data_IF_681382617145
#
_entry.id   IF_681382617145
#
_cell.length_a   1.000
_cell.length_b   1.000
_cell.length_c   1.000
_cell.angle_alpha   90.00
_cell.angle_beta   90.00
_cell.angle_gamma   90.00
#
_symmetry.space_group_name_H-M   'P 1'
#
loop_
_entity.id
_entity.type
_entity.pdbx_description
1 polymer ?
#
# COMPACT_ATOMS: atom_id res chain seq x y z
N UNK A 1 -24.76 -15.92 -30.55
CA UNK A 1 -23.75 -14.36 -30.84
C UNK A 1 -23.57 -14.14 -29.26
N UNK A 2 -22.46 -14.46 -28.39
CA UNK A 2 -21.95 -14.15 -27.54
C UNK A 2 -21.65 -12.37 -26.82
N UNK A 3 -23.08 -12.70 -25.94
CA UNK A 3 -22.63 -11.26 -25.22
C UNK A 3 -21.51 -11.18 -24.74
N UNK A 4 -20.95 -10.23 -24.74
CA UNK A 4 -19.55 -9.44 -24.36
C UNK A 4 -19.88 -8.81 -22.78
N UNK A 5 -19.49 -9.64 -21.85
CA UNK A 5 -19.73 -8.75 -20.33
C UNK A 5 -19.33 -7.51 -20.60
N UNK A 6 -19.62 -6.48 -20.56
CA UNK A 6 -18.47 -5.23 -20.26
C UNK A 6 -18.07 -5.92 -18.76
N UNK A 7 -16.61 -5.49 -18.39
CA UNK A 7 -16.18 -5.46 -17.35
C UNK A 7 -16.46 -3.91 -16.76
N UNK A 8 -17.23 -3.97 -15.08
CA UNK A 8 -17.20 -2.89 -14.49
C UNK A 8 -15.64 -2.63 -14.28
N UNK A 9 -15.15 -1.40 -14.70
CA UNK A 9 -14.03 -0.70 -14.18
C UNK A 9 -14.02 -0.43 -13.06
N UNK A 10 -13.71 -1.58 -11.33
CA UNK A 10 -13.60 -0.92 -9.99
C UNK A 10 -12.97 0.20 -9.84
N UNK A 11 -13.38 1.25 -9.43
CA UNK A 11 -13.09 2.28 -9.34
C UNK A 11 -11.73 1.68 -7.97
N UNK A 12 -10.29 1.74 -8.41
CA UNK A 12 -9.53 0.96 -6.98
C UNK A 12 -9.88 2.48 -6.25
N UNK A 13 -10.01 1.60 -4.73
CA UNK A 13 -10.33 2.43 -3.85
C UNK A 13 -9.11 3.57 -3.37
N UNK A 14 -9.85 4.79 -3.26
CA UNK A 14 -8.65 5.97 -2.99
C UNK A 14 -7.73 5.68 -2.05
N UNK A 15 -6.81 5.58 -1.54
CA UNK A 15 -6.06 5.49 -0.28
C UNK A 15 -5.90 6.89 0.54
N UNK A 16 -6.93 6.79 1.54
CA UNK A 16 -7.05 7.93 2.54
C UNK A 16 -5.37 7.53 3.47
N UNK A 17 -4.77 8.44 3.20
CA UNK A 17 -3.37 8.24 4.29
C UNK A 17 -3.62 9.19 5.06
N UNK A 18 -4.11 9.73 5.56
CA UNK A 18 -4.61 10.70 6.75
C UNK A 18 -5.36 9.77 7.76
N UNK A 19 -6.50 8.51 7.56
CA UNK A 19 -6.72 7.78 7.99
C UNK A 19 -5.82 6.57 8.30
N UNK A 20 -4.66 5.78 7.29
CA UNK A 20 -3.91 4.92 7.76
C UNK A 20 -2.68 5.96 8.84
N UNK A 21 -2.17 7.06 8.91
CA UNK A 21 -1.30 7.60 9.71
C UNK A 21 -1.96 7.71 11.21
N UNK A 22 -3.33 7.72 11.35
CA UNK A 22 -3.80 8.07 12.43
C UNK A 22 -3.66 6.34 13.23
N UNK A 23 -4.36 5.46 12.13
CA UNK A 23 -4.01 4.18 12.71
C UNK A 23 -2.43 3.95 13.36
N UNK A 24 -1.65 4.35 12.84
CA UNK A 24 -0.04 3.96 13.32
C UNK A 24 -0.04 4.56 14.67
N UNK A 25 -0.68 6.10 15.00
CA UNK A 25 -0.16 6.58 16.31
C UNK A 25 -1.52 5.46 17.22
N UNK A 26 -2.54 5.22 16.87
CA UNK A 26 -3.11 4.24 17.72
C UNK A 26 -2.11 3.13 18.08
N UNK A 27 -1.29 2.09 17.21
CA UNK A 27 -0.97 1.26 17.43
C UNK A 27 0.09 1.60 18.20
N UNK A 28 1.21 3.06 18.09
CA UNK A 28 2.35 3.14 18.56
C UNK A 28 1.85 3.53 20.00
N UNK A 29 0.64 4.31 20.23
CA UNK A 29 0.49 4.60 21.37
C UNK A 29 0.01 3.29 22.49
N UNK A 30 -0.62 2.19 21.78
CA UNK A 30 -0.97 1.42 22.42
C UNK A 30 0.31 -0.08 22.39
N UNK A 31 1.48 0.53 22.81
CA UNK A 31 2.74 -0.27 22.80
C UNK A 31 2.92 -1.30 21.75
N UNK A 32 2.15 -1.25 20.17
CA UNK A 32 2.08 -1.90 19.45
C UNK A 32 2.95 -1.60 18.39
N UNK A 33 4.80 -1.24 18.74
CA UNK A 33 5.22 -0.44 18.08
C UNK A 33 6.34 -1.61 16.41
N UNK A 34 6.02 -3.44 17.20
CA UNK A 34 6.33 -3.80 15.75
C UNK A 34 5.00 -3.89 14.46
N UNK A 35 4.07 -3.94 14.96
CA UNK A 35 2.88 -4.35 14.23
C UNK A 35 2.61 -2.19 13.35
N UNK A 36 2.97 -1.31 13.93
CA UNK A 36 3.28 0.13 13.74
C UNK A 36 4.01 0.19 12.19
N UNK A 37 5.49 -0.60 12.35
CA UNK A 37 6.25 -0.81 11.44
C UNK A 37 6.04 -1.33 10.50
N UNK A 38 5.03 -3.15 10.23
CA UNK A 38 4.51 -3.23 9.56
C UNK A 38 3.55 -2.86 8.89
N UNK A 39 2.83 -2.12 9.53
CA UNK A 39 1.42 -1.33 8.38
C UNK A 39 2.00 -0.18 8.35
N UNK A 40 2.92 0.87 8.80
CA UNK A 40 4.19 1.72 7.64
C UNK A 40 4.26 1.41 6.33
N UNK A 41 4.93 -0.32 6.55
CA UNK A 41 5.52 -1.09 5.14
C UNK A 41 4.44 -1.39 4.23
N UNK A 42 3.28 -1.50 4.77
CA UNK A 42 2.08 -2.04 3.86
C UNK A 42 1.52 -0.84 3.29
N UNK A 43 1.12 0.67 4.16
CA UNK A 43 0.87 2.12 3.63
C UNK A 43 1.78 2.22 2.17
N UNK A 44 3.35 1.53 2.54
CA UNK A 44 4.16 2.18 1.77
C UNK A 44 4.34 1.51 -0.25
N UNK A 45 3.93 0.20 0.85
CA UNK A 45 3.57 -0.67 -1.08
C UNK A 45 2.45 -0.52 -1.52
N UNK A 46 1.44 -0.25 -0.60
CA UNK A 46 -0.27 0.22 -1.42
C UNK A 46 -0.07 1.92 -2.72
N UNK A 47 0.26 2.74 -1.92
CA UNK A 47 0.91 4.20 -2.62
C UNK A 47 2.11 3.93 -3.75
N UNK A 48 2.71 3.11 -2.91
CA UNK A 48 3.56 2.83 -4.53
C UNK A 48 2.83 1.96 -5.30
N UNK A 49 2.69 0.42 -5.52
CA UNK A 49 1.89 0.02 -6.45
C UNK A 49 0.65 0.79 -7.38
N UNK A 50 0.20 1.99 -6.44
CA UNK A 50 -1.12 2.41 -6.57
C UNK A 50 -0.43 3.64 -7.70
N UNK A 51 0.19 4.13 -7.33
CA UNK A 51 0.60 5.42 -7.64
C UNK A 51 2.14 5.03 -9.18
N UNK A 52 2.52 3.94 -8.81
CA UNK A 52 3.81 3.88 -10.00
C UNK A 52 3.39 2.42 -10.62
N UNK A 53 2.79 1.33 -10.12
CA UNK A 53 2.36 0.35 -10.51
C UNK A 53 3.59 -0.35 -10.57
N UNK A 54 4.30 -0.05 -9.86
CA UNK A 54 5.79 -0.95 -9.33
C UNK A 54 5.96 -1.67 -7.71
N UNK A 55 5.17 -3.02 -7.75
CA UNK A 55 4.84 -3.70 -6.51
C UNK A 55 6.40 -4.09 -6.59
N UNK A 56 6.71 -4.27 -5.40
CA UNK A 56 8.10 -4.84 -4.95
C UNK A 56 8.32 -6.49 -5.00
N UNK A 57 9.36 -6.18 -5.79
CA UNK A 57 9.42 -8.45 -5.81
C UNK A 57 10.38 -8.54 -4.38
N UNK A 58 10.36 -10.10 -4.76
CA UNK A 58 10.60 -10.49 -3.80
C UNK A 58 12.06 -11.03 -3.11
N UNK A 59 13.26 -11.02 -4.55
CA UNK A 59 14.24 -10.98 -3.98
C UNK A 59 14.92 -9.05 -3.93
N UNK A 60 14.17 -7.94 -4.29
CA UNK A 60 14.33 -6.67 -3.51
C UNK A 60 14.29 -6.12 -2.16
N UNK A 61 15.64 -5.98 -1.74
CA UNK A 61 15.72 -4.98 -0.16
C UNK A 61 14.36 -4.23 0.13
N UNK A 62 14.18 -3.84 1.21
CA UNK A 62 13.34 -2.53 1.12
C UNK A 62 13.81 -1.18 1.03
N UNK A 63 15.48 -1.45 0.96
CA UNK A 63 16.08 -0.04 0.57
C UNK A 63 15.95 -0.27 -1.04
N UNK A 64 16.78 -1.09 -1.68
CA UNK A 64 16.29 -1.51 -2.79
C UNK A 64 14.86 -0.52 -3.69
N UNK A 65 14.28 -1.33 -3.36
CA UNK A 65 12.45 -1.25 -3.13
C UNK A 65 12.17 0.16 -3.12
N UNK A 66 12.80 1.01 -1.79
CA UNK A 66 12.47 2.58 -1.84
C UNK A 66 13.26 3.64 -2.66
N UNK A 67 14.25 3.19 -3.17
CA UNK A 67 14.94 4.04 -4.26
C UNK A 67 14.17 3.85 -5.31
N UNK A 68 13.71 2.71 -6.13
CA UNK A 68 13.07 2.67 -7.23
C UNK A 68 11.69 3.47 -7.71
N UNK A 69 10.98 4.24 -6.15
CA UNK A 69 10.14 5.25 -6.00
C UNK A 69 10.47 5.76 -6.18
N UNK A 70 11.96 6.93 -6.41
CA UNK A 70 11.61 8.26 -6.10
C UNK A 70 11.50 9.12 -7.97
#
# INVERSE_FOLDING_TARGET
>A
MAKKKKSKKEQEPEIDISQKLENVKVLVSSNRAKEAIAYIYLIYNDIVTKKFKKPRFAYQTIREYAITCV
#
